data_IF_053955877160
#
_entry.id   IF_053955877160
#
_cell.length_a   1.000
_cell.length_b   1.000
_cell.length_c   1.000
_cell.angle_alpha   90.00
_cell.angle_beta   90.00
_cell.angle_gamma   90.00
#
_symmetry.space_group_name_H-M   'P 1'
#
loop_
_entity.id
_entity.type
_entity.pdbx_description
1 polymer ?
#
# COMPACT_ATOMS: atom_id res chain seq x y z
N UNK A 1 25.87 3.17 1.93
CA UNK A 1 25.63 4.12 1.98
C UNK A 1 25.59 4.76 0.75
N UNK A 2 24.57 5.83 0.09
CA UNK A 2 24.85 6.83 -1.19
C UNK A 2 26.07 7.53 -0.35
N UNK A 3 26.69 7.96 0.76
CA UNK A 3 27.59 8.86 0.90
C UNK A 3 28.89 8.29 0.80
N UNK A 4 29.04 6.93 0.98
CA UNK A 4 30.06 5.77 0.73
C UNK A 4 30.44 5.65 -0.74
N UNK A 5 29.17 5.53 -1.48
CA UNK A 5 28.98 5.04 -2.98
C UNK A 5 29.92 6.71 -3.59
N UNK A 6 29.24 7.97 -3.21
CA UNK A 6 29.38 9.20 -3.65
C UNK A 6 30.60 9.91 -3.56
N UNK A 7 31.13 9.05 -2.46
CA UNK A 7 32.21 9.92 -1.13
C UNK A 7 31.75 11.58 -0.91
N UNK A 8 30.55 11.45 -0.82
CA UNK A 8 30.13 12.73 -0.33
C UNK A 8 29.32 12.88 0.73
N UNK A 9 29.68 13.55 1.89
CA UNK A 9 29.12 14.17 3.38
C UNK A 9 27.62 13.51 3.44
N UNK A 10 27.24 13.32 4.23
CA UNK A 10 25.49 12.44 4.34
C UNK A 10 24.47 14.43 4.37
N UNK A 11 25.33 14.96 5.23
CA UNK A 11 24.55 16.62 5.10
C UNK A 11 24.24 17.27 3.59
N UNK A 12 25.68 17.19 2.77
CA UNK A 12 25.15 17.76 1.08
C UNK A 12 24.02 16.67 0.58
N UNK A 13 24.49 15.69 0.56
CA UNK A 13 23.48 14.83 0.20
C UNK A 13 21.88 14.91 0.71
N UNK A 14 21.90 15.44 1.61
CA UNK A 14 20.72 15.52 2.26
C UNK A 14 19.99 17.30 1.47
N UNK A 15 21.07 18.34 1.36
CA UNK A 15 20.19 19.60 0.55
C UNK A 15 20.40 18.76 -0.47
N UNK A 16 21.42 18.09 -1.18
CA UNK A 16 21.08 18.16 -2.62
C UNK A 16 19.35 16.87 -3.24
N UNK A 17 19.79 16.78 -2.18
CA UNK A 17 17.83 15.76 -2.49
C UNK A 17 17.07 16.30 -1.92
N UNK A 18 17.18 17.92 -0.93
CA UNK A 18 15.96 18.33 -1.00
C UNK A 18 15.65 19.92 -1.74
N UNK A 19 17.11 19.94 -1.60
CA UNK A 19 16.88 21.34 -2.20
C UNK A 19 16.81 21.49 -3.83
N UNK A 20 17.89 21.14 -4.59
CA UNK A 20 18.48 20.84 -5.93
C UNK A 20 17.48 19.71 -6.44
N UNK A 21 16.90 18.82 -5.93
CA UNK A 21 16.60 18.18 -6.75
C UNK A 21 14.86 17.29 -6.30
N UNK A 22 14.34 18.57 -5.25
CA UNK A 22 13.11 17.96 -4.74
C UNK A 22 12.58 17.11 -4.39
N UNK A 23 13.32 16.14 -3.78
CA UNK A 23 12.89 14.98 -3.27
C UNK A 23 12.56 14.73 -1.94
N UNK A 24 11.98 13.55 -1.32
CA UNK A 24 11.42 13.78 -0.03
C UNK A 24 11.23 12.47 0.34
N UNK A 25 12.36 12.11 1.59
CA UNK A 25 11.99 10.47 2.55
C UNK A 25 10.70 10.09 2.75
N UNK A 26 10.24 9.14 2.02
CA UNK A 26 8.78 8.58 2.00
C UNK A 26 9.09 7.27 2.91
N UNK A 27 8.49 6.99 3.27
CA UNK A 27 8.54 5.70 4.44
C UNK A 27 7.84 4.73 3.50
N UNK A 28 8.15 3.30 3.92
CA UNK A 28 7.68 1.81 2.92
C UNK A 28 6.38 2.06 3.82
N UNK A 29 5.90 1.83 3.21
CA UNK A 29 4.15 1.43 3.82
C UNK A 29 3.90 -0.62 3.45
N UNK A 30 3.37 -0.63 5.07
CA UNK A 30 3.15 -2.36 4.91
C UNK A 30 2.12 -2.89 3.95
N UNK A 31 2.66 -3.87 3.12
CA UNK A 31 1.85 -4.49 2.38
C UNK A 31 1.63 -6.15 2.58
N UNK A 32 0.19 -6.61 2.93
CA UNK A 32 -0.12 -7.69 3.62
C UNK A 32 0.82 -9.10 2.69
N UNK A 33 1.40 -8.60 1.59
CA UNK A 33 1.77 -9.83 0.75
C UNK A 33 1.99 -9.62 -0.58
N UNK A 34 3.28 -10.03 -0.70
CA UNK A 34 4.02 -9.64 -2.05
C UNK A 34 3.21 -10.65 -3.17
N UNK A 35 2.19 -9.88 -3.85
CA UNK A 35 1.95 -10.53 -5.25
C UNK A 35 3.10 -10.87 -6.38
N UNK A 36 2.27 -12.10 -6.87
CA UNK A 36 3.48 -12.70 -8.34
C UNK A 36 2.74 -11.88 -9.07
N UNK A 37 2.92 -11.70 -10.06
CA UNK A 37 2.82 -11.12 -11.67
C UNK A 37 1.08 -11.33 -12.08
N UNK A 38 1.21 -12.68 -11.97
CA UNK A 38 0.00 -13.89 -12.30
C UNK A 38 -1.19 -13.10 -11.36
N UNK A 39 -1.19 -13.54 -10.20
CA UNK A 39 -2.11 -12.81 -8.92
C UNK A 39 -2.39 -11.39 -9.22
N UNK A 40 -1.45 -10.30 -9.50
CA UNK A 40 -1.96 -9.04 -10.13
C UNK A 40 -2.85 -9.18 -11.34
N UNK A 41 -2.71 -10.05 -12.21
CA UNK A 41 -3.24 -9.78 -13.13
C UNK A 41 -4.97 -10.56 -13.50
N UNK A 42 -5.03 -11.41 -12.29
CA UNK A 42 -5.98 -12.13 -11.93
C UNK A 42 -7.36 -10.79 -10.63
N UNK A 43 -6.44 -10.18 -9.61
CA UNK A 43 -7.12 -9.18 -9.08
C UNK A 43 -7.50 -8.27 -9.81
N UNK A 44 -6.75 -7.84 -11.06
CA UNK A 44 -7.10 -7.03 -12.09
C UNK A 44 -8.59 -7.08 -12.43
N UNK A 45 -8.24 -8.19 -13.71
CA UNK A 45 -9.48 -8.79 -14.24
C UNK A 45 -11.05 -8.63 -13.30
N UNK A 46 -10.21 -9.78 -12.17
CA UNK A 46 -11.89 -9.46 -10.90
C UNK A 46 -12.47 -8.48 -10.86
N UNK A 47 -11.55 -7.21 -10.53
CA UNK A 47 -12.38 -6.33 -10.00
C UNK A 47 -13.01 -5.35 -11.34
N UNK A 48 -12.11 -5.36 -12.18
CA UNK A 48 -13.02 -4.84 -13.84
C UNK A 48 -14.58 -5.54 -13.60
N UNK A 49 -14.52 -7.07 -13.28
CA UNK A 49 -15.89 -7.45 -13.40
C UNK A 49 -16.51 -7.07 -12.12
N UNK A 50 -15.69 -7.03 -11.15
CA UNK A 50 -16.85 -6.69 -10.40
C UNK A 50 -17.38 -4.67 -10.19
N UNK A 51 -16.58 -4.01 -11.38
CA UNK A 51 -17.68 -2.76 -11.27
C UNK A 51 -18.17 -2.85 -12.67
N UNK A 52 -17.72 -3.65 -14.00
CA UNK A 52 -19.10 -4.20 -14.71
C UNK A 52 -20.29 -4.32 -14.07
N UNK A 53 -20.34 -5.35 -12.95
CA UNK A 53 -21.60 -5.62 -12.41
C UNK A 53 -22.25 -4.61 -11.89
N UNK A 54 -21.03 -3.19 -11.09
CA UNK A 54 -22.09 -2.73 -10.20
C UNK A 54 -22.16 -1.41 -10.86
N UNK A 55 -21.67 -1.53 -12.35
CA UNK A 55 -22.58 -0.28 -13.36
C UNK A 55 -23.44 -0.92 -13.76
N UNK A 56 -23.87 -2.28 -13.96
CA UNK A 56 -24.78 -2.48 -15.06
C UNK A 56 -26.52 -2.81 -13.77
N UNK A 57 -26.25 -2.88 -12.87
CA UNK A 57 -27.33 -3.02 -11.80
C UNK A 57 -27.39 -2.21 -10.01
N UNK A 58 -27.49 -1.05 -10.06
CA UNK A 58 -27.83 -0.11 -9.21
C UNK A 58 -28.08 -0.98 -7.51
N UNK A 59 -28.41 -2.05 -7.76
CA UNK A 59 -28.91 -2.77 -6.27
C UNK A 59 -27.94 -3.76 -6.26
N UNK A 60 -26.44 -3.87 -6.84
CA UNK A 60 -25.76 -5.28 -6.93
C UNK A 60 -25.00 -4.95 -5.54
N UNK A 61 -24.46 -4.16 -4.92
CA UNK A 61 -24.18 -3.65 -3.66
C UNK A 61 -24.51 -3.69 -2.48
N UNK A 62 -26.34 -3.53 -2.82
CA UNK A 62 -27.27 -3.41 -1.72
C UNK A 62 -27.50 -4.99 -1.05
N UNK A 63 -27.19 -5.93 -2.04
CA UNK A 63 -27.41 -7.20 -2.34
C UNK A 63 -26.74 -8.28 -1.55
N UNK A 64 -24.85 -7.51 -1.45
CA UNK A 64 -23.91 -8.16 -1.20
C UNK A 64 -23.89 -8.34 0.94
N UNK A 65 -23.82 -9.47 0.87
CA UNK A 65 -23.40 -10.01 2.32
C UNK A 65 -21.93 -10.41 2.75
N UNK A 66 -21.56 -9.27 3.29
CA UNK A 66 -19.53 -10.15 3.44
C UNK A 66 -19.46 -10.51 5.33
N UNK A 67 -18.54 -11.41 5.74
CA UNK A 67 -17.95 -11.34 6.80
C UNK A 67 -16.82 -12.06 7.08
N UNK A 68 -16.27 -11.71 8.01
CA UNK A 68 -14.95 -11.97 7.96
C UNK A 68 -14.45 -12.13 9.38
N UNK A 69 -13.47 -12.92 10.02
CA UNK A 69 -13.29 -13.32 11.33
C UNK A 69 -12.18 -11.83 11.70
N UNK A 70 -12.26 -11.69 12.81
CA UNK A 70 -11.19 -10.88 13.59
C UNK A 70 -10.70 -11.36 14.87
N UNK A 71 -9.52 -11.65 14.83
CA UNK A 71 -8.79 -11.51 16.71
C UNK A 71 -9.16 -10.52 17.45
N UNK A 72 -9.96 -11.06 18.74
CA UNK A 72 -10.43 -10.09 19.50
C UNK A 72 -9.11 -9.91 20.88
N UNK A 73 -8.52 -8.73 21.30
CA UNK A 73 -7.50 -9.40 22.05
C UNK A 73 -8.50 -9.16 23.52
N UNK A 74 -7.88 -9.86 24.38
CA UNK A 74 -8.37 -10.01 25.96
C UNK A 74 -8.21 -9.18 26.60
N UNK A 75 -7.11 -8.63 26.45
CA UNK A 75 -6.90 -7.02 27.02
C UNK A 75 -6.58 -5.49 26.06
N UNK A 76 -6.77 -4.39 26.75
CA UNK A 76 -6.14 -3.10 26.15
C UNK A 76 -5.02 -3.46 25.44
N UNK A 77 -4.72 -3.34 24.07
CA UNK A 77 -3.47 -3.33 23.67
C UNK A 77 -2.79 -1.94 23.67
N UNK A 78 -3.38 -0.48 23.70
CA UNK A 78 -2.80 0.33 23.92
C UNK A 78 -2.34 1.10 25.24
N UNK A 79 -2.87 -0.21 26.64
CA UNK A 79 -2.40 -0.06 28.10
C UNK A 79 -1.17 -0.21 27.87
N UNK A 80 -0.16 -0.30 27.58
CA UNK A 80 1.01 -1.24 27.89
C UNK A 80 2.25 0.04 26.68
#
# INVERSE_FOLDING_TARGET
MMSDSLNINKEAIQILLHEDLDKTKVCAEFVPHTLSPEQKTMKRAHCRDIISAAENDSNFLKSIVTGDETWCFQYDPETK
#
